data_IF_952671070482
#
_entry.id   IF_952671070482
#
_cell.length_a   1.000
_cell.length_b   1.000
_cell.length_c   1.000
_cell.angle_alpha   90.00
_cell.angle_beta   90.00
_cell.angle_gamma   90.00
#
_symmetry.space_group_name_H-M   'P 1'
#
loop_
_entity.id
_entity.type
_entity.pdbx_description
1 polymer ?
#
# COMPACT_ATOMS: atom_id res chain seq x y z
N UNK A 1 -12.71 -12.18 -5.09
CA UNK A 1 -11.12 -12.10 -4.16
C UNK A 1 -11.51 -12.24 -2.86
N UNK A 2 -10.66 -12.89 -1.98
CA UNK A 2 -10.10 -13.09 -0.85
C UNK A 2 -9.19 -11.94 -0.69
N UNK A 3 -9.31 -11.37 0.59
CA UNK A 3 -8.28 -10.23 1.12
C UNK A 3 -7.00 -10.39 0.96
N UNK A 4 -6.63 -11.99 0.79
CA UNK A 4 -5.25 -12.46 0.74
C UNK A 4 -5.51 -12.02 -0.72
N UNK A 5 -5.92 -12.81 -1.53
CA UNK A 5 -5.37 -12.62 -2.74
C UNK A 5 -4.98 -11.45 -3.49
N UNK A 6 -6.19 -10.05 -2.88
CA UNK A 6 -5.79 -8.51 -3.09
C UNK A 6 -4.79 -8.11 -2.29
N UNK A 7 -4.07 -8.70 -1.33
CA UNK A 7 -2.53 -8.44 -0.68
C UNK A 7 -1.60 -8.73 -1.77
N UNK A 8 -1.38 -9.87 -2.35
CA UNK A 8 -0.88 -10.45 -2.72
C UNK A 8 -0.97 -10.15 -4.78
N UNK A 9 -1.87 -9.69 -5.36
CA UNK A 9 -2.33 -8.96 -5.83
C UNK A 9 -1.24 -7.69 -5.96
N UNK A 10 -1.66 -6.53 -5.06
CA UNK A 10 -1.00 -5.52 -5.08
C UNK A 10 0.52 -5.27 -4.43
N UNK A 11 0.73 -6.01 -3.70
CA UNK A 11 2.00 -6.28 -3.01
C UNK A 11 2.57 -6.89 -4.42
N UNK A 12 2.52 -7.60 -5.38
CA UNK A 12 3.52 -7.99 -6.68
C UNK A 12 3.31 -7.20 -7.51
N UNK A 13 2.61 -6.30 -7.85
CA UNK A 13 3.06 -4.65 -8.81
C UNK A 13 3.96 -3.89 -8.08
N UNK A 14 3.53 -3.89 -6.81
CA UNK A 14 4.47 -3.05 -6.05
C UNK A 14 5.96 -3.16 -5.92
N UNK A 15 6.23 -4.65 -6.10
CA UNK A 15 8.03 -5.07 -6.49
C UNK A 15 8.16 -4.94 -8.01
N UNK A 16 7.07 -5.15 -8.65
CA UNK A 16 7.64 -4.82 -10.16
C UNK A 16 8.06 -3.81 -10.74
N UNK A 17 7.25 -2.86 -10.18
CA UNK A 17 7.33 -1.51 -9.81
C UNK A 17 8.67 -0.53 -9.71
N UNK A 18 9.50 -1.53 -8.83
CA UNK A 18 10.71 -1.32 -7.87
C UNK A 18 11.43 -1.00 -8.40
N UNK A 19 12.27 -1.66 -9.19
CA UNK A 19 13.52 -1.96 -10.28
C UNK A 19 13.14 -0.47 -11.46
N UNK A 20 12.16 -0.60 -12.16
CA UNK A 20 12.09 0.22 -13.58
C UNK A 20 12.02 1.47 -12.99
N UNK A 21 11.18 1.98 -11.71
CA UNK A 21 11.09 3.34 -11.35
C UNK A 21 11.91 3.22 -10.02
N UNK A 22 13.16 3.00 -9.76
CA UNK A 22 13.73 3.37 -8.83
C UNK A 22 14.32 4.90 -8.68
N UNK A 23 14.57 5.06 -7.66
CA UNK A 23 14.35 7.25 -7.29
C UNK A 23 13.52 8.01 -7.52
N UNK A 24 12.02 7.18 -8.39
CA UNK A 24 10.82 7.86 -8.96
C UNK A 24 10.17 7.72 -7.91
N UNK A 25 9.16 8.85 -8.02
CA UNK A 25 7.65 8.52 -7.66
C UNK A 25 6.47 7.64 -8.48
N UNK A 26 6.01 7.02 -7.85
CA UNK A 26 5.05 6.21 -8.68
C UNK A 26 3.82 6.44 -7.90
N UNK A 27 2.62 6.71 -8.71
CA UNK A 27 0.86 7.16 -8.14
C UNK A 27 0.38 5.52 -8.22
N UNK A 28 -0.29 5.09 -7.62
CA UNK A 28 -1.38 3.90 -7.91
C UNK A 28 -2.31 4.53 -7.28
N UNK A 29 -3.57 4.41 -8.38
CA UNK A 29 -4.79 4.46 -7.54
C UNK A 29 -5.47 3.39 -7.90
N UNK A 30 -6.37 3.07 -6.36
CA UNK A 30 -6.82 2.08 -6.50
C UNK A 30 -7.82 2.37 -4.95
N UNK A 31 -8.89 1.46 -4.84
CA UNK A 31 -9.98 1.40 -3.91
C UNK A 31 -9.63 1.36 -2.26
N UNK A 32 -10.41 1.70 -1.84
CA UNK A 32 -9.48 1.34 -0.07
C UNK A 32 -9.63 0.19 0.22
N UNK A 33 -9.95 -1.08 0.08
CA UNK A 33 -9.50 -2.32 0.36
C UNK A 33 -8.40 -2.75 0.33
N UNK A 34 -7.91 -2.05 -1.38
CA UNK A 34 -6.43 -2.39 -1.76
C UNK A 34 -5.52 -1.85 -1.14
N UNK A 35 -5.84 -0.15 -0.86
CA UNK A 35 -4.95 0.31 0.00
C UNK A 35 -4.76 -0.21 1.46
N UNK A 36 -5.58 -0.36 2.15
CA UNK A 36 -5.73 -1.36 3.52
C UNK A 36 -5.29 -2.52 3.05
N UNK A 37 -5.30 -3.16 2.35
CA UNK A 37 -4.34 -5.21 2.26
C UNK A 37 -2.75 -4.23 1.98
N UNK A 38 -2.06 -3.47 1.04
CA UNK A 38 -1.14 -3.16 0.76
C UNK A 38 -0.02 -2.71 1.89
N UNK A 39 -1.11 -1.53 2.94
CA UNK A 39 -0.95 -0.97 4.39
C UNK A 39 -0.54 -2.06 5.22
N UNK A 40 -1.16 -2.94 5.04
CA UNK A 40 -1.17 -4.27 6.22
C UNK A 40 0.11 -4.48 5.79
N UNK A 41 0.46 -4.74 4.26
CA UNK A 41 1.58 -5.63 4.38
C UNK A 41 2.50 -4.57 4.60
N UNK A 42 3.20 -3.62 4.37
CA UNK A 42 4.35 -2.46 4.36
C UNK A 42 4.37 -2.41 6.06
N UNK A 43 3.90 -2.27 7.23
CA UNK A 43 3.64 -2.71 8.61
C UNK A 43 4.03 -3.90 9.15
N UNK A 44 3.47 -4.77 8.41
CA UNK A 44 3.55 -6.08 8.77
C UNK A 44 2.53 -6.98 10.01
N UNK A 45 0.56 -6.32 9.44
CA UNK A 45 -0.08 -5.96 10.19
C UNK A 45 -0.46 -7.26 9.80
N UNK A 46 -1.29 -8.29 10.09
CA UNK A 46 -2.07 -9.26 10.15
C UNK A 46 -3.25 -8.37 9.13
N UNK A 47 -3.73 -9.16 8.19
CA UNK A 47 -4.51 -8.72 7.37
C UNK A 47 -6.12 -8.22 7.98
N UNK A 48 -6.45 -9.13 9.15
CA UNK A 48 -7.55 -8.41 9.87
C UNK A 48 -7.44 -7.00 10.90
N UNK A 49 -6.42 -6.33 10.65
CA UNK A 49 -6.16 -5.10 10.96
C UNK A 49 -6.49 -4.19 10.15
N UNK A 50 -6.93 -4.42 9.07
CA UNK A 50 -7.00 -3.76 8.27
C UNK A 50 -8.52 -2.49 8.52
N UNK A 51 -9.38 -3.14 9.30
CA UNK A 51 -10.31 -2.08 9.85
C UNK A 51 -10.27 -1.31 11.04
N UNK A 52 -8.60 -1.34 11.88
CA UNK A 52 -7.77 -0.72 12.59
C UNK A 52 -7.95 0.78 11.86
N UNK A 53 -8.31 1.15 10.66
CA UNK A 53 -7.79 2.39 10.13
C UNK A 53 -9.03 2.39 8.66
N UNK A 54 -8.95 3.89 8.27
CA UNK A 54 -9.71 4.20 7.07
C UNK A 54 -8.86 4.47 5.80
N UNK A 55 -9.50 4.41 4.98
CA UNK A 55 -8.78 4.87 3.81
C UNK A 55 -9.87 5.89 2.94
N UNK A 56 -10.04 7.33 3.19
CA UNK A 56 -11.05 7.81 2.75
C UNK A 56 -11.16 7.85 1.47
N UNK A 57 -12.25 8.30 0.19
CA UNK A 57 -12.25 9.58 -1.23
C UNK A 57 -11.16 10.00 -1.11
N UNK A 58 -10.27 9.97 -2.44
CA UNK A 58 -9.59 10.72 -3.15
C UNK A 58 -8.33 11.26 -1.85
N UNK A 59 -8.14 10.54 -0.77
CA UNK A 59 -6.88 10.42 0.64
C UNK A 59 -5.68 9.64 -0.57
N UNK A 60 -4.48 10.36 0.15
CA UNK A 60 -3.18 9.60 -0.47
C UNK A 60 -2.48 9.32 0.72
N UNK A 61 -2.23 8.15 0.05
CA UNK A 61 -1.41 6.96 1.20
C UNK A 61 0.38 6.94 0.62
N UNK A 62 1.17 7.29 1.17
CA UNK A 62 2.61 7.69 0.80
C UNK A 62 3.36 6.38 1.52
N UNK A 63 4.05 5.86 0.77
CA UNK A 63 5.11 4.57 1.22
C UNK A 63 6.29 4.54 0.27
N UNK A 64 7.34 4.27 0.79
CA UNK A 64 9.00 4.38 0.86
C UNK A 64 9.01 2.88 0.67
N UNK A 65 9.83 2.17 -0.25
CA UNK A 65 10.63 1.13 -0.81
C UNK A 65 11.61 1.54 -1.11
N UNK A 66 12.73 0.20 -0.25
CA UNK A 66 14.23 0.20 -0.45
C UNK A 66 15.02 -1.03 -0.50
N UNK A 67 16.15 -1.34 -0.09
CA UNK A 67 16.44 -2.62 0.31
C UNK A 67 16.59 -3.21 1.53
N UNK A 68 16.79 -2.06 2.20
CA UNK A 68 15.75 -2.41 3.68
C UNK A 68 14.62 -2.79 3.66
N UNK A 69 13.45 -3.11 3.02
CA UNK A 69 11.82 -3.26 2.99
C UNK A 69 11.05 -2.00 2.46
N UNK A 70 10.39 -1.89 3.28
CA UNK A 70 8.99 -0.87 2.67
C UNK A 70 9.15 0.18 4.23
N UNK A 71 8.21 1.15 4.27
CA UNK A 71 8.19 2.61 5.25
C UNK A 71 6.64 3.11 4.96
N UNK A 72 5.49 3.08 5.98
CA UNK A 72 4.77 3.80 5.68
C UNK A 72 4.75 5.62 5.87
N UNK A 73 4.74 5.96 5.05
CA UNK A 73 5.17 7.89 5.46
C UNK A 73 3.76 8.48 5.77
N UNK A 74 2.77 8.29 5.26
CA UNK A 74 1.37 8.88 5.24
C UNK A 74 0.46 7.92 5.71
N UNK A 75 -0.96 7.97 5.83
CA UNK A 75 -2.00 7.36 6.11
C UNK A 75 -3.11 8.35 6.00
N UNK A 76 -4.01 7.76 4.71
CA UNK A 76 -4.93 8.69 4.87
C UNK A 76 -4.89 9.56 4.73
N UNK A 77 -4.51 10.92 4.12
CA UNK A 77 -3.84 12.37 4.29
C UNK A 77 -5.04 12.79 3.13
N UNK A 78 -5.81 13.62 3.51
CA UNK A 78 -6.74 14.28 3.23
C UNK A 78 -6.61 15.56 2.47
N UNK A 79 -7.00 17.08 1.96
CA UNK A 79 -6.60 18.52 2.08
C UNK A 79 -7.33 19.01 3.12
#
# INVERSE_FOLDING_TARGET
ETMLDVQQRVVSLMQQLRKPYQNQSVALVSHADVIKAAVCKVLGLPLGDCFRFDIDPASITTVVSGDWGSKLIRLNEAA
#
